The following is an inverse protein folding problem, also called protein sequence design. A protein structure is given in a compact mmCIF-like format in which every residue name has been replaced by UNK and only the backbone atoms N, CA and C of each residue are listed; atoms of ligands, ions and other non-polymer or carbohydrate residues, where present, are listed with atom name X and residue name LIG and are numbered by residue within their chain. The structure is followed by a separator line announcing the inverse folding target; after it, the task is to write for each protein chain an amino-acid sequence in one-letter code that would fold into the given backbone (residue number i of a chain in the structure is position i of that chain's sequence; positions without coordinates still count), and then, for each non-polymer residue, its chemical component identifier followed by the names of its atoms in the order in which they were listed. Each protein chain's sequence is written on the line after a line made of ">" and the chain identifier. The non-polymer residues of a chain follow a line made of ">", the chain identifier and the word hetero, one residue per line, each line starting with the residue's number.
data_IF_254230069865
#
_entry.id   IF_254230069865
#
_cell.length_a   1.000
_cell.length_b   1.000
_cell.length_c   1.000
_cell.angle_alpha   90.00
_cell.angle_beta   90.00
_cell.angle_gamma   90.00
#
_symmetry.space_group_name_H-M   'P 1'
#
loop_
_entity.id
_entity.type
_entity.pdbx_description
1 polymer ?
#
# COMPACT_ATOMS: atom_id res chain seq x y z
N UNK A 1 79.55 -22.96 11.74
CA UNK A 1 78.30 -21.58 12.54
C UNK A 1 77.54 -22.12 11.43
N UNK A 2 76.64 -22.96 12.67
CA UNK A 2 75.27 -23.31 11.49
C UNK A 2 73.67 -22.23 12.42
N UNK A 3 73.04 -21.98 11.97
CA UNK A 3 72.25 -20.40 12.50
C UNK A 3 70.82 -21.64 12.49
N UNK A 4 70.16 -22.27 13.84
CA UNK A 4 69.09 -22.57 13.93
C UNK A 4 67.84 -21.76 13.59
N UNK A 5 66.99 -22.00 12.72
CA UNK A 5 65.99 -20.58 12.34
C UNK A 5 64.66 -21.64 13.27
N UNK A 6 63.86 -20.44 14.46
CA UNK A 6 63.15 -20.97 15.20
C UNK A 6 61.66 -21.68 14.22
N UNK A 7 60.99 -22.71 14.87
CA UNK A 7 59.86 -22.44 14.14
C UNK A 7 58.44 -22.07 14.85
N UNK A 8 58.38 -20.91 13.83
CA UNK A 8 56.68 -20.57 15.18
C UNK A 8 55.49 -21.38 14.90
N UNK A 9 54.91 -21.91 15.93
CA UNK A 9 54.34 -22.67 15.58
C UNK A 9 52.97 -21.75 16.05
N UNK A 10 52.10 -21.06 15.13
CA UNK A 10 50.90 -20.56 15.32
C UNK A 10 49.20 -21.97 15.73
N UNK A 11 49.35 -21.76 16.92
CA UNK A 11 48.04 -22.02 17.05
C UNK A 11 46.64 -21.44 17.13
N UNK A 12 45.95 -21.68 15.47
CA UNK A 12 45.01 -21.64 15.71
C UNK A 12 43.68 -22.03 16.98
N UNK A 13 43.76 -21.29 17.76
CA UNK A 13 41.65 -21.70 18.22
C UNK A 13 40.82 -21.34 17.93
N UNK A 14 39.99 -22.22 17.75
CA UNK A 14 38.57 -21.88 17.03
C UNK A 14 37.75 -20.99 18.25
N UNK A 15 37.58 -20.29 17.31
CA UNK A 15 36.45 -19.28 18.07
C UNK A 15 35.00 -19.45 17.79
N UNK A 16 34.61 -20.54 19.15
CA UNK A 16 33.10 -20.80 19.32
C UNK A 16 32.41 -19.54 19.01
N UNK A 17 31.82 -19.20 18.30
CA UNK A 17 30.42 -18.26 18.85
C UNK A 17 29.63 -19.15 19.65
N UNK A 18 29.63 -19.32 21.19
CA UNK A 18 28.32 -18.98 21.78
C UNK A 18 27.25 -17.63 21.72
N UNK A 19 26.27 -18.45 21.21
CA UNK A 19 25.00 -17.58 21.21
C UNK A 19 24.85 -16.99 23.17
N UNK A 20 24.74 -15.75 23.01
CA UNK A 20 23.87 -15.67 24.36
C UNK A 20 22.98 -16.04 24.41
N UNK A 21 22.94 -16.28 26.34
CA UNK A 21 22.16 -17.34 26.46
C UNK A 21 20.31 -16.55 26.34
N UNK A 22 20.47 -15.17 26.43
CA UNK A 22 19.39 -13.95 26.04
C UNK A 22 18.80 -14.34 24.51
N UNK A 23 19.48 -14.40 23.48
CA UNK A 23 19.25 -15.08 22.40
C UNK A 23 19.10 -16.15 22.07
N UNK A 24 19.48 -16.86 22.52
CA UNK A 24 19.35 -18.60 22.49
C UNK A 24 17.66 -18.71 23.02
N UNK A 25 17.64 -17.88 24.06
CA UNK A 25 16.01 -18.10 24.59
C UNK A 25 14.89 -17.32 23.90
N UNK A 26 15.37 -16.21 23.37
CA UNK A 26 14.52 -15.30 22.20
C UNK A 26 14.08 -16.17 21.09
N UNK A 27 15.16 -17.42 20.56
CA UNK A 27 15.11 -17.70 18.94
C UNK A 27 14.33 -18.85 19.35
N UNK A 28 14.16 -19.60 20.62
CA UNK A 28 13.19 -20.87 20.94
C UNK A 28 11.93 -20.45 21.76
N UNK A 29 11.61 -19.23 21.71
CA UNK A 29 10.38 -18.48 21.83
C UNK A 29 10.22 -18.34 20.35
N UNK A 30 10.57 -17.96 19.73
CA UNK A 30 9.87 -17.45 18.37
C UNK A 30 9.86 -18.92 17.68
N UNK A 31 10.70 -19.86 17.57
CA UNK A 31 10.51 -21.22 17.21
C UNK A 31 9.10 -21.78 17.85
N UNK A 32 8.92 -21.88 18.68
CA UNK A 32 7.96 -22.26 19.45
C UNK A 32 5.93 -21.52 18.57
N UNK A 33 6.81 -20.57 18.92
CA UNK A 33 5.34 -19.34 18.12
C UNK A 33 5.14 -19.83 16.75
N UNK A 34 6.23 -19.94 15.80
CA UNK A 34 6.14 -20.54 14.42
C UNK A 34 5.92 -21.89 14.41
N UNK A 35 6.27 -22.69 15.37
CA UNK A 35 5.13 -23.99 15.24
C UNK A 35 3.73 -24.24 15.53
N UNK A 36 3.10 -23.17 16.65
CA UNK A 36 1.82 -22.80 16.88
C UNK A 36 1.40 -22.03 15.50
N UNK A 37 1.68 -21.28 14.76
CA UNK A 37 1.42 -20.32 13.35
C UNK A 37 1.15 -21.90 12.23
N UNK A 38 2.37 -22.93 12.02
CA UNK A 38 1.89 -23.99 11.31
C UNK A 38 0.69 -24.72 11.69
N UNK A 39 0.59 -24.56 12.85
CA UNK A 39 -0.74 -25.82 13.34
C UNK A 39 -1.39 -24.85 12.64
N UNK A 40 -2.02 -23.89 13.31
CA UNK A 40 -3.02 -23.15 12.87
C UNK A 40 -3.33 -22.69 11.48
N UNK A 41 -2.11 -22.78 10.51
CA UNK A 41 -2.22 -22.48 9.05
C UNK A 41 -2.31 -23.77 8.63
N UNK A 42 -2.30 -24.86 9.22
CA UNK A 42 -2.77 -26.24 8.19
C UNK A 42 -4.46 -26.72 8.92
N UNK A 43 -4.71 -25.95 10.05
CA UNK A 43 -5.97 -26.49 10.37
C UNK A 43 -6.83 -25.40 9.43
N UNK A 44 -6.00 -24.21 8.80
CA UNK A 44 -6.95 -23.47 8.45
C UNK A 44 -6.86 -23.85 6.51
N UNK A 45 -6.05 -24.73 5.99
CA UNK A 45 -5.68 -25.54 4.95
C UNK A 45 -4.91 -24.88 4.21
N UNK A 46 -4.02 -24.58 4.84
CA UNK A 46 -2.41 -23.99 3.70
C UNK A 46 -1.71 -25.73 3.74
N UNK A 47 -1.26 -25.92 2.77
CA UNK A 47 -0.91 -27.41 2.64
C UNK A 47 0.24 -27.44 3.38
N UNK A 48 1.37 -28.62 3.54
CA UNK A 48 2.27 -29.04 4.83
C UNK A 48 3.61 -28.56 3.43
N UNK A 49 3.40 -28.49 2.33
CA UNK A 49 4.66 -28.22 1.47
C UNK A 49 4.95 -26.41 1.36
N UNK A 50 3.32 -26.08 1.67
CA UNK A 50 3.74 -24.58 1.35
C UNK A 50 4.27 -24.29 2.60
N UNK A 51 3.95 -24.21 4.14
CA UNK A 51 4.78 -24.43 4.72
C UNK A 51 6.17 -24.42 5.28
N UNK A 52 6.19 -25.98 4.61
CA UNK A 52 7.80 -26.04 4.37
C UNK A 52 8.63 -25.37 3.63
N UNK A 53 8.65 -24.52 2.47
CA UNK A 53 9.12 -23.71 1.92
C UNK A 53 8.75 -22.23 1.60
N UNK A 54 7.80 -21.79 2.55
CA UNK A 54 7.69 -20.23 2.85
C UNK A 54 7.93 -19.68 4.97
N UNK A 55 7.85 -21.13 5.48
CA UNK A 55 8.28 -20.87 7.04
C UNK A 55 9.35 -21.17 7.11
N UNK A 56 10.26 -22.10 6.18
CA UNK A 56 12.15 -22.29 6.36
C UNK A 56 12.94 -21.45 6.60
N UNK A 57 13.30 -21.69 7.89
CA UNK A 57 14.59 -20.38 7.66
C UNK A 57 14.32 -19.38 8.08
N UNK A 58 13.14 -18.23 8.32
CA UNK A 58 12.51 -17.30 8.70
C UNK A 58 13.00 -17.32 10.23
N UNK A 59 13.48 -15.64 9.75
CA UNK A 59 13.84 -15.37 11.07
C UNK A 59 13.55 -13.96 11.67
N UNK A 60 13.14 -13.55 12.69
CA UNK A 60 12.87 -12.26 12.86
C UNK A 60 13.81 -11.07 11.99
N UNK A 61 13.22 -10.14 11.79
CA UNK A 61 13.95 -9.42 11.23
C UNK A 61 14.30 -8.03 12.45
N UNK A 62 15.21 -7.84 12.80
CA UNK A 62 15.55 -6.48 13.94
C UNK A 62 15.15 -4.81 13.23
N UNK A 63 15.35 -4.96 12.13
CA UNK A 63 15.25 -3.92 11.47
C UNK A 63 13.90 -3.39 11.25
N UNK A 64 12.85 -4.69 11.05
CA UNK A 64 11.31 -4.47 10.76
C UNK A 64 10.66 -3.96 12.32
N UNK A 65 11.45 -4.03 13.37
CA UNK A 65 10.53 -3.74 14.81
C UNK A 65 11.33 -2.06 14.96
N UNK A 66 12.37 -2.04 14.48
CA UNK A 66 13.06 -0.43 14.32
C UNK A 66 12.07 0.27 13.66
N UNK A 67 11.92 0.25 12.51
CA UNK A 67 10.87 1.00 11.80
C UNK A 67 9.64 1.05 12.08
N UNK A 68 8.96 0.32 12.84
CA UNK A 68 7.48 0.12 13.17
C UNK A 68 7.98 0.83 14.77
N UNK A 69 8.68 0.78 15.50
CA UNK A 69 8.78 1.80 16.39
C UNK A 69 8.76 3.34 16.01
N UNK A 70 10.01 3.58 14.89
CA UNK A 70 10.26 4.89 14.39
C UNK A 70 9.77 5.60 13.56
N UNK A 71 8.35 5.21 13.07
CA UNK A 71 7.66 5.83 12.55
C UNK A 71 7.55 6.82 12.72
N UNK A 72 7.69 8.14 12.17
CA UNK A 72 7.62 9.79 12.33
C UNK A 72 6.06 9.67 12.18
N UNK A 73 5.74 10.33 13.03
CA UNK A 73 4.21 11.28 12.91
C UNK A 73 4.32 11.69 11.66
N UNK A 74 3.89 11.85 10.72
CA UNK A 74 4.56 13.03 9.12
C UNK A 74 3.69 14.04 9.82
N UNK A 75 4.28 14.95 10.09
CA UNK A 75 3.93 16.66 10.27
C UNK A 75 3.70 17.41 9.05
N UNK A 76 3.88 16.52 7.55
CA UNK A 76 3.38 17.19 6.39
C UNK A 76 2.27 18.19 6.48
N UNK A 77 2.12 19.31 6.09
CA UNK A 77 0.79 19.59 5.56
C UNK A 77 0.59 19.37 4.39
N UNK A 78 -0.68 18.98 3.89
CA UNK A 78 -1.03 18.70 2.65
C UNK A 78 -0.41 19.19 1.21
N UNK A 79 0.01 20.61 1.60
CA UNK A 79 0.91 21.31 0.66
C UNK A 79 2.09 20.59 0.56
N UNK A 80 2.59 20.32 1.69
CA UNK A 80 4.19 20.10 1.19
C UNK A 80 3.95 18.31 0.94
N UNK A 81 3.11 17.78 1.94
CA UNK A 81 2.97 16.38 0.82
C UNK A 81 2.47 16.26 -0.47
N UNK A 82 1.78 17.51 -1.05
CA UNK A 82 1.31 16.99 -2.51
C UNK A 82 2.66 17.80 -3.73
N UNK A 83 3.43 18.65 -2.68
CA UNK A 83 4.82 18.91 -3.52
C UNK A 83 5.77 17.57 -3.47
N UNK A 84 5.43 16.82 -2.56
CA UNK A 84 6.69 15.66 -2.54
C UNK A 84 5.91 14.58 -3.10
N UNK A 85 4.93 14.20 -3.04
CA UNK A 85 4.24 12.96 -3.67
C UNK A 85 3.79 13.44 -5.12
N UNK A 86 3.59 14.68 -5.74
CA UNK A 86 2.74 15.12 -7.50
C UNK A 86 3.54 15.71 -7.61
N UNK A 87 5.62 16.05 -7.77
CA UNK A 87 6.02 16.65 -8.45
C UNK A 87 5.85 16.39 -10.20
N UNK A 88 6.41 17.06 -10.74
CA UNK A 88 6.16 17.89 -12.53
C UNK A 88 6.71 16.24 -12.82
N UNK A 89 8.07 16.02 -12.47
CA UNK A 89 8.63 14.79 -12.70
C UNK A 89 7.79 13.29 -12.82
N UNK A 90 6.77 13.02 -11.63
CA UNK A 90 5.68 11.98 -11.86
C UNK A 90 4.94 12.36 -12.72
N UNK A 91 4.58 13.44 -12.76
CA UNK A 91 3.12 13.23 -13.79
C UNK A 91 3.29 13.25 -14.91
N UNK A 92 4.58 13.52 -15.75
CA UNK A 92 5.18 13.41 -17.07
C UNK A 92 5.15 11.85 -17.36
N UNK A 93 6.05 10.99 -16.53
CA UNK A 93 5.93 9.71 -16.34
C UNK A 93 4.48 9.28 -16.13
N UNK A 94 3.36 9.52 -15.38
CA UNK A 94 2.41 9.49 -15.48
C UNK A 94 1.60 9.20 -16.82
N UNK A 95 1.77 10.28 -17.44
CA UNK A 95 1.47 10.71 -18.78
C UNK A 95 1.93 9.95 -20.09
N UNK A 96 3.29 9.22 -20.14
CA UNK A 96 3.92 8.38 -20.49
C UNK A 96 3.23 6.82 -20.17
N UNK A 97 3.48 6.62 -19.25
CA UNK A 97 2.74 5.45 -18.46
C UNK A 97 1.29 5.07 -18.89
N UNK A 98 0.50 6.25 -18.94
CA UNK A 98 -0.99 6.50 -19.72
C UNK A 98 -1.04 5.91 -21.06
N UNK A 99 0.28 6.75 -21.71
CA UNK A 99 0.37 6.54 -23.45
C UNK A 99 0.52 5.21 -23.33
N UNK A 100 1.12 4.66 -22.76
CA UNK A 100 1.76 3.28 -23.37
C UNK A 100 1.11 2.36 -23.18
N UNK A 101 0.25 2.28 -22.17
CA UNK A 101 -0.62 1.37 -21.72
C UNK A 101 -2.11 1.23 -22.14
N UNK A 102 -2.05 2.16 -23.32
CA UNK A 102 -4.10 2.64 -23.21
C UNK A 102 -4.96 1.73 -23.59
N UNK A 103 -4.43 1.28 -24.53
CA UNK A 103 -4.89 0.15 -25.02
C UNK A 103 -5.47 -1.27 -23.79
N UNK A 104 -4.81 -1.54 -22.68
CA UNK A 104 -5.01 -2.15 -21.68
C UNK A 104 -6.09 -1.18 -20.58
N UNK A 105 -5.44 -0.32 -20.36
CA UNK A 105 -6.42 0.73 -19.60
C UNK A 105 -7.57 0.86 -19.87
N UNK A 106 -8.57 0.75 -21.29
CA UNK A 106 -9.49 1.67 -21.96
C UNK A 106 -10.10 0.10 -21.71
N UNK A 107 -9.41 -1.04 -22.34
CA UNK A 107 -10.37 -2.59 -21.57
C UNK A 107 -10.49 -2.94 -20.14
N UNK A 108 -9.65 -2.20 -19.19
CA UNK A 108 -9.60 -2.25 -17.46
C UNK A 108 -10.79 -0.73 -17.45
N UNK A 109 -10.99 0.05 -17.78
CA UNK A 109 -12.09 1.02 -17.81
C UNK A 109 -13.36 0.37 -17.92
N UNK A 110 -13.44 0.06 -19.19
CA UNK A 110 -14.90 -0.54 -19.76
C UNK A 110 -15.40 -1.54 -19.02
N UNK A 111 -14.55 -2.60 -18.10
CA UNK A 111 -15.07 -3.45 -17.10
C UNK A 111 -15.58 -2.77 -15.53
N UNK A 112 -14.79 -2.15 -15.29
CA UNK A 112 -14.62 -1.95 -14.07
C UNK A 112 -15.32 -0.01 -13.80
N UNK A 113 -15.12 0.59 -14.54
CA UNK A 113 -15.40 2.32 -14.60
C UNK A 113 -14.59 2.66 -13.78
N UNK A 114 -13.31 2.34 -13.46
CA UNK A 114 -12.29 3.63 -13.13
C UNK A 114 -11.58 3.97 -14.32
N UNK A 115 -11.25 5.14 -13.67
CA UNK A 115 -10.65 5.75 -15.01
C UNK A 115 -9.21 5.53 -15.25
N UNK A 116 -8.67 5.58 -16.28
CA UNK A 116 -7.18 5.43 -16.87
C UNK A 116 -6.21 5.84 -15.86
N UNK A 117 -5.92 7.03 -15.83
CA UNK A 117 -5.79 8.28 -15.09
C UNK A 117 -5.46 7.81 -13.35
N UNK A 118 -6.53 7.53 -12.82
CA UNK A 118 -6.61 7.26 -11.31
C UNK A 118 -5.75 5.89 -11.34
N UNK A 119 -6.08 5.23 -12.02
CA UNK A 119 -4.86 3.80 -12.20
C UNK A 119 -3.62 4.19 -12.32
N UNK A 120 -3.02 4.85 -13.15
CA UNK A 120 -1.79 5.41 -13.46
C UNK A 120 -0.98 6.41 -11.94
N UNK A 121 -2.38 7.36 -11.60
CA UNK A 121 -1.71 7.87 -10.49
C UNK A 121 -1.73 6.77 -9.37
N UNK A 122 -2.35 5.86 -8.82
CA UNK A 122 -1.73 4.63 -7.76
C UNK A 122 -0.85 4.35 -7.71
N UNK A 123 -0.78 3.71 -9.70
CA UNK A 123 0.28 3.07 -9.92
C UNK A 123 1.74 4.04 -9.03
N UNK A 124 2.00 5.24 -9.65
CA UNK A 124 2.70 6.02 -9.61
C UNK A 124 3.08 6.61 -8.46
N UNK A 125 2.18 6.53 -7.33
CA UNK A 125 2.19 7.02 -5.56
C UNK A 125 2.25 5.79 -4.94
N UNK A 126 1.97 4.61 -5.08
CA UNK A 126 2.29 3.75 -4.48
C UNK A 126 3.77 2.86 -4.65
N UNK A 127 4.54 2.69 -5.86
CA UNK A 127 5.82 2.16 -6.55
C UNK A 127 6.45 3.15 -7.46
N UNK A 128 6.32 4.19 -7.44
CA UNK A 128 7.07 4.74 -8.74
C UNK A 128 6.75 4.04 -10.15
N UNK A 129 5.89 3.69 -10.40
CA UNK A 129 5.07 2.96 -11.66
C UNK A 129 6.26 1.59 -11.48
N UNK A 130 6.34 0.82 -10.58
CA UNK A 130 6.69 -0.68 -10.69
C UNK A 130 8.12 -0.40 -10.01
N UNK A 131 8.83 0.87 -10.01
CA UNK A 131 10.24 0.76 -9.50
C UNK A 131 10.68 0.48 -8.24
N UNK A 132 9.93 0.80 -7.51
CA UNK A 132 9.88 0.74 -5.65
C UNK A 132 9.26 -0.49 -5.19
N UNK A 133 9.11 -1.36 -5.39
CA UNK A 133 8.03 -2.51 -4.88
C UNK A 133 8.74 -2.39 -3.06
N UNK A 134 9.35 -2.20 -2.83
CA UNK A 134 10.23 -2.40 -1.02
C UNK A 134 10.97 -3.82 -1.16
N UNK A 135 11.83 -3.86 -0.53
CA UNK A 135 13.32 -4.85 -0.29
C UNK A 135 13.60 -6.01 1.09
N UNK A 136 11.78 -5.99 1.42
CA UNK A 136 11.71 -7.41 2.62
C UNK A 136 10.82 -8.01 1.99
N UNK A 137 11.73 -9.90 2.18
CA UNK A 137 10.63 -10.53 2.03
C UNK A 137 9.57 -10.65 3.00
N UNK A 138 8.22 -10.30 2.61
CA UNK A 138 6.74 -10.24 3.12
C UNK A 138 7.24 -11.23 4.12
N UNK A 139 7.07 -12.25 3.71
CA UNK A 139 6.54 -13.34 4.82
C UNK A 139 7.33 -13.00 6.23
N UNK A 140 8.99 -12.55 6.34
CA UNK A 140 9.75 -12.39 7.07
C UNK A 140 9.45 -11.44 8.06
N UNK A 141 9.28 -10.30 7.15
CA UNK A 141 8.38 -8.80 7.69
C UNK A 141 7.38 -9.08 8.73
N UNK A 142 6.27 -9.27 8.20
CA UNK A 142 4.83 -10.03 8.99
C UNK A 142 5.24 -10.81 9.62
N UNK A 143 5.77 -12.23 9.87
CA UNK A 143 6.28 -12.96 10.91
C UNK A 143 6.74 -11.93 11.66
N UNK A 144 7.86 -11.37 11.41
CA UNK A 144 8.50 -10.22 12.68
C UNK A 144 7.09 -9.19 13.74
N UNK A 145 6.54 -8.88 12.32
CA UNK A 145 5.46 -7.58 12.87
C UNK A 145 4.06 -8.99 14.15
N UNK A 146 4.10 -10.30 13.32
CA UNK A 146 3.17 -10.66 14.31
C UNK A 146 3.87 -11.19 15.85
N UNK A 147 5.44 -11.42 15.51
CA UNK A 147 5.45 -11.96 16.67
C UNK A 147 6.11 -11.17 18.15
N UNK A 148 6.54 -9.50 17.52
CA UNK A 148 7.29 -8.84 18.52
C UNK A 148 6.53 -7.74 18.20
N UNK A 149 5.74 -7.03 16.74
CA UNK A 149 5.06 -5.93 16.62
C UNK A 149 3.93 -5.06 17.41
N UNK A 150 3.00 -4.40 17.48
CA UNK A 150 2.38 -3.49 18.28
C UNK A 150 1.21 -4.32 17.93
N UNK A 151 1.31 -4.82 17.10
CA UNK A 151 -0.22 -5.14 16.32
C UNK A 151 -0.54 -6.50 15.57
N UNK A 152 0.53 -7.43 16.78
CA UNK A 152 0.48 -9.32 16.57
C UNK A 152 -0.72 -9.60 16.18
N UNK A 153 -1.65 -9.55 16.48
CA UNK A 153 -3.31 -10.14 16.22
C UNK A 153 -3.52 -10.03 14.83
N UNK A 154 -3.45 -8.44 13.87
CA UNK A 154 -3.32 -8.23 13.22
C UNK A 154 -2.67 -9.13 11.83
N UNK A 155 -1.51 -8.71 12.16
CA UNK A 155 -0.06 -9.03 11.66
C UNK A 155 0.10 -10.48 11.29
N UNK A 156 -0.56 -11.51 12.47
CA UNK A 156 -0.55 -12.68 12.37
C UNK A 156 -1.84 -13.05 11.24
N UNK A 157 -3.14 -12.44 10.94
CA UNK A 157 -3.77 -12.81 10.08
C UNK A 157 -3.18 -12.60 8.70
N UNK A 158 -2.76 -11.85 8.27
CA UNK A 158 -2.04 -11.68 7.26
C UNK A 158 -0.74 -11.96 6.69
N UNK A 159 -0.21 -13.04 7.52
CA UNK A 159 0.60 -13.95 7.59
C UNK A 159 -0.01 -14.92 6.96
N UNK A 160 -1.14 -15.34 7.68
CA UNK A 160 -2.07 -16.55 6.86
C UNK A 160 -2.49 -16.16 5.68
N UNK A 161 -2.91 -14.94 5.31
CA UNK A 161 -3.21 -14.55 4.01
C UNK A 161 -1.84 -14.87 2.97
N UNK A 162 -0.93 -14.25 3.38
CA UNK A 162 0.55 -14.13 2.92
C UNK A 162 0.83 -15.74 1.63
N UNK A 163 0.56 -16.77 3.57
CA UNK A 163 0.73 -18.29 3.23
C UNK A 163 -0.37 -19.09 1.85
N UNK A 164 -1.63 -18.56 2.09
CA UNK A 164 -2.69 -18.54 0.77
C UNK A 164 -1.97 -18.38 -0.25
N UNK A 165 -1.20 -16.90 -0.15
CA UNK A 165 -1.42 -16.25 -1.49
C UNK A 165 -0.17 -17.33 -2.33
N UNK A 166 0.75 -17.80 -1.19
CA UNK A 166 1.97 -18.63 -1.84
C UNK A 166 1.54 -20.00 -2.21
N UNK A 167 0.12 -20.60 -1.13
CA UNK A 167 -0.42 -21.58 -1.44
C UNK A 167 -1.09 -22.56 -2.88
N UNK A 168 -1.71 -21.09 -3.56
CA UNK A 168 -2.49 -20.84 -4.89
C UNK A 168 -1.32 -20.59 -5.67
N UNK A 169 -0.11 -20.58 -5.35
CA UNK A 169 0.80 -20.57 -6.84
C UNK A 169 0.52 -19.60 -7.09
N UNK A 170 0.57 -18.18 -6.37
CA UNK A 170 0.31 -16.61 -7.62
C UNK A 170 1.85 -16.78 -6.96
N UNK A 171 2.50 -16.77 -6.29
CA UNK A 171 3.83 -16.42 -5.93
C UNK A 171 4.68 -17.20 -5.19
N UNK A 172 6.11 -17.69 -5.29
CA UNK A 172 6.79 -18.15 -4.87
C UNK A 172 7.33 -17.28 -3.22
N UNK A 173 7.60 -17.85 -1.82
CA UNK A 173 7.63 -16.93 -1.11
C UNK A 173 9.31 -16.54 -1.32
N UNK A 174 10.23 -16.96 -2.33
CA UNK A 174 11.59 -16.07 -2.48
C UNK A 174 11.35 -15.01 -3.11
N UNK A 175 9.97 -14.81 -4.10
CA UNK A 175 9.98 -13.79 -4.56
C UNK A 175 9.06 -12.53 -4.03
N UNK A 176 8.77 -13.22 -3.03
CA UNK A 176 7.51 -12.11 -2.21
C UNK A 176 8.07 -11.59 -1.56
N UNK A 177 8.44 -10.26 -2.10
CA UNK A 177 9.20 -9.10 -2.04
C UNK A 177 7.89 -7.79 -1.61
N UNK A 178 8.20 -6.90 -1.02
CA UNK A 178 7.26 -5.90 -0.34
C UNK A 178 7.97 -4.87 0.62
N UNK A 179 7.09 -3.90 1.08
CA UNK A 179 7.01 -2.98 2.24
C UNK A 179 7.75 -4.26 3.60
N UNK A 180 8.70 -3.40 4.09
CA UNK A 180 9.18 -3.53 5.64
C UNK A 180 7.23 -4.08 6.76
N UNK A 181 6.58 -3.73 6.36
CA UNK A 181 5.30 -3.50 7.13
C UNK A 181 4.23 -4.63 6.00
N UNK A 182 4.91 -5.10 5.09
CA UNK A 182 4.07 -6.31 4.47
C UNK A 182 3.17 -6.59 3.18
N UNK A 183 3.38 -5.18 2.97
CA UNK A 183 2.74 -4.30 1.47
C UNK A 183 3.53 -4.94 0.30
N UNK A 184 2.60 -5.55 -0.65
CA UNK A 184 3.49 -5.79 -1.65
C UNK A 184 3.05 -6.56 -2.92
N UNK A 185 3.91 -6.13 -3.90
CA UNK A 185 3.95 -5.88 -5.52
C UNK A 185 3.43 -4.39 -5.77
N UNK A 186 3.23 -4.04 -7.23
CA UNK A 186 3.12 -2.83 -7.53
C UNK A 186 2.04 -2.05 -6.85
N UNK A 187 1.26 -2.56 -6.62
CA UNK A 187 0.02 -2.31 -5.80
C UNK A 187 -0.14 -1.95 -4.01
N UNK A 188 1.38 -2.14 -3.41
CA UNK A 188 1.33 -2.13 -2.13
C UNK A 188 0.08 -2.97 -1.53
N UNK A 189 -0.48 -3.76 -1.87
CA UNK A 189 -1.34 -4.71 -1.26
C UNK A 189 -1.27 -5.20 -0.35
N UNK A 190 -1.93 -5.24 0.85
CA UNK A 190 -1.71 -5.97 2.04
C UNK A 190 -1.96 -7.43 1.88
N UNK A 191 -1.84 -8.22 2.34
CA UNK A 191 -2.13 -9.72 1.41
C UNK A 191 -3.76 -10.09 1.81
N UNK A 192 -4.40 -8.89 2.65
CA UNK A 192 -5.44 -9.62 3.14
C UNK A 192 -6.62 -8.91 2.11
N UNK A 193 -6.15 -7.77 1.10
CA UNK A 193 -6.18 -6.92 0.12
C UNK A 193 -6.12 -8.00 -1.49
N UNK A 194 -5.05 -8.37 -1.10
CA UNK A 194 -4.99 -8.97 -2.55
C UNK A 194 -5.94 -10.58 -3.03
N UNK A 195 -6.41 -11.31 -1.37
CA UNK A 195 -6.91 -12.05 -1.32
C UNK A 195 -8.85 -11.84 -1.52
N UNK A 196 -9.28 -10.13 -1.28
CA UNK A 196 -10.09 -9.62 -1.18
C UNK A 196 -10.24 -9.11 -3.04
N UNK A 197 -9.20 -8.61 -3.66
CA UNK A 197 -9.44 -7.47 -4.45
C UNK A 197 -8.89 -7.68 -5.63
N UNK A 198 -7.52 -8.75 -5.99
CA UNK A 198 -6.43 -9.40 -6.75
C UNK A 198 -7.63 -10.09 -7.63
N UNK A 199 -6.93 -9.73 -8.70
CA UNK A 199 -7.67 -10.71 -9.91
C UNK A 199 -6.58 -10.97 -11.03
N UNK A 200 -6.75 -12.07 -11.75
CA UNK A 200 -6.19 -12.85 -12.47
C UNK A 200 -6.64 -12.08 -13.88
N UNK A 201 -6.04 -11.09 -14.87
CA UNK A 201 -7.10 -10.39 -15.85
C UNK A 201 -6.69 -10.56 -16.87
N UNK A 202 -5.18 -11.17 -17.10
CA UNK A 202 -4.61 -11.87 -18.80
C UNK A 202 -5.44 -13.34 -18.47
N UNK A 203 -5.74 -14.10 -17.56
CA UNK A 203 -6.01 -15.38 -17.68
C UNK A 203 -5.05 -16.72 -17.67
N UNK A 204 -3.65 -16.41 -16.74
CA UNK A 204 -2.79 -17.30 -17.07
C UNK A 204 -2.88 -18.34 -16.05
N UNK A 205 -3.96 -18.02 -14.75
CA UNK A 205 -3.92 -18.64 -14.09
C UNK A 205 -3.53 -18.57 -12.53
N UNK A 206 -2.84 -17.13 -12.31
CA UNK A 206 -2.53 -16.51 -11.73
C UNK A 206 -2.53 -15.45 -11.50
N UNK A 207 -2.54 -14.69 -10.24
CA UNK A 207 -2.82 -13.51 -10.17
C UNK A 207 -1.50 -12.46 -9.73
N UNK A 208 -0.61 -11.71 -10.55
CA UNK A 208 0.48 -11.44 -10.62
C UNK A 208 0.36 -10.52 -10.57
N UNK A 209 0.84 -9.46 -9.23
CA UNK A 209 0.96 -8.17 -8.65
C UNK A 209 2.34 -7.31 -8.79
N UNK A 210 3.34 -8.78 -8.99
CA UNK A 210 4.52 -7.72 -9.07
C UNK A 210 4.84 -7.81 -10.81
N UNK A 211 4.62 -8.25 -11.84
CA UNK A 211 5.21 -8.21 -12.95
C UNK A 211 4.30 -8.12 -14.06
N UNK A 212 2.66 -8.45 -14.03
CA UNK A 212 1.73 -8.53 -15.26
C UNK A 212 0.98 -6.96 -14.25
N UNK A 213 1.87 -6.41 -15.97
CA UNK A 213 0.87 -4.99 -15.69
C UNK A 213 -0.64 -5.17 -15.90
N UNK A 214 -1.27 -6.39 -16.63
CA UNK A 214 -3.01 -6.57 -17.05
C UNK A 214 -3.69 -6.68 -15.15
N UNK A 215 -3.23 -7.98 -14.66
CA UNK A 215 -3.64 -7.85 -12.78
C UNK A 215 -3.39 -6.93 -12.08
N UNK A 216 -2.07 -5.69 -12.59
CA UNK A 216 -1.74 -4.82 -11.73
C UNK A 216 -3.33 -3.57 -12.02
N UNK A 217 -3.52 -3.41 -13.24
CA UNK A 217 -4.32 -2.52 -13.32
C UNK A 217 -5.72 -2.80 -12.79
N UNK A 218 -6.17 -4.04 -13.45
CA UNK A 218 -7.21 -4.90 -12.91
C UNK A 218 -7.64 -5.05 -11.88
N UNK A 219 -6.76 -5.23 -10.77
CA UNK A 219 -6.64 -5.51 -9.44
C UNK A 219 -7.40 -4.12 -8.67
N UNK A 220 -6.39 -2.63 -9.21
CA UNK A 220 -6.52 -1.67 -8.76
C UNK A 220 -7.95 -1.37 -9.00
N UNK A 221 -8.51 -1.06 -9.93
CA UNK A 221 -9.70 -1.06 -10.38
C UNK A 221 -10.79 -1.92 -9.91
N UNK A 222 -10.83 -3.47 -9.41
CA UNK A 222 -11.83 -3.80 -9.04
C UNK A 222 -11.86 -3.62 -7.56
N UNK A 223 -10.61 -3.26 -6.61
CA UNK A 223 -10.10 -2.73 -5.63
C UNK A 223 -11.21 -1.42 -5.69
N UNK A 224 -11.18 -0.21 -6.26
CA UNK A 224 -12.03 0.81 -6.33
C UNK A 224 -13.09 0.36 -6.55
N UNK A 225 -13.32 0.05 -7.43
CA UNK A 225 -14.97 -0.12 -8.10
C UNK A 225 -15.97 -1.44 -6.86
N UNK A 226 -15.24 -1.98 -6.20
CA UNK A 226 -15.79 -2.59 -4.65
C UNK A 226 -15.97 -1.42 -3.54
N UNK A 227 -14.97 -0.53 -3.47
CA UNK A 227 -15.05 0.52 -2.64
C UNK A 227 -16.08 1.68 -3.34
N UNK A 228 -16.99 1.08 -4.59
CA UNK A 228 -18.36 2.21 -4.44
C UNK A 228 -17.56 3.52 -4.80
N UNK A 229 -16.47 3.11 -6.16
CA UNK A 229 -16.28 4.17 -7.12
C UNK A 229 -17.59 4.56 -8.14
N UNK A 230 -17.61 5.56 -8.50
CA UNK A 230 -18.69 5.49 -9.55
C UNK A 230 -18.16 6.16 -10.54
N UNK A 231 -18.51 5.42 -11.82
CA UNK A 231 -18.25 5.73 -13.44
C UNK A 231 -18.13 7.17 -14.02
N UNK A 232 -17.55 7.59 -14.54
CA UNK A 232 -17.01 9.10 -15.06
C UNK A 232 -17.32 9.91 -14.09
N UNK A 233 -17.39 10.30 -12.45
CA UNK A 233 -17.74 10.99 -11.64
C UNK A 233 -15.86 11.63 -11.57
N UNK A 234 -16.03 12.63 -10.72
CA UNK A 234 -14.47 13.09 -9.87
C UNK A 234 -14.54 12.75 -8.60
N UNK A 235 -13.04 12.42 -8.25
CA UNK A 235 -13.04 12.50 -6.52
C UNK A 235 -13.41 13.78 -5.90
N UNK A 236 -13.30 15.06 -6.64
CA UNK A 236 -13.17 16.07 -5.92
C UNK A 236 -12.39 17.30 -6.36
N UNK A 237 -12.39 18.60 -5.78
CA UNK A 237 -11.63 19.72 -6.08
C UNK A 237 -11.55 20.61 -5.09
N UNK A 238 -10.55 21.41 -5.25
CA UNK A 238 -9.74 22.77 -4.54
C UNK A 238 -11.44 23.72 -4.36
N UNK A 239 -11.42 23.62 -3.23
CA UNK A 239 -12.39 25.33 -2.74
C UNK A 239 -12.42 26.12 -2.00
N UNK A 240 -12.13 27.13 -2.61
CA UNK A 240 -12.87 28.82 -1.53
C UNK A 240 -13.27 28.80 -0.47
N UNK A 241 -13.51 28.33 0.92
CA UNK A 241 -14.25 28.97 1.78
C UNK A 241 -14.81 30.08 1.92
N UNK A 242 -16.01 30.68 2.49
CA UNK A 242 -16.09 32.24 3.02
C UNK A 242 -15.74 32.42 4.27
N UNK A 243 -15.21 33.51 4.36
CA UNK A 243 -14.78 34.28 5.81
C UNK A 243 -15.64 33.98 6.86
N UNK A 244 -15.46 33.16 7.91
CA UNK A 244 -16.49 32.86 8.84
C UNK A 244 -16.90 31.54 8.61
N UNK A 245 -16.20 30.39 7.89
CA UNK A 245 -17.22 29.47 7.51
C UNK A 245 -16.58 28.67 8.86
N UNK A 246 -18.09 27.99 9.01
CA UNK A 246 -18.20 27.01 10.14
C UNK A 246 -17.83 25.69 9.92
N UNK A 247 -16.53 25.58 10.92
CA UNK A 247 -15.64 24.32 9.78
C UNK A 247 -16.48 22.79 10.80
N UNK A 248 -17.82 23.57 11.24
CA UNK A 248 -18.24 22.00 12.20
C UNK A 248 -19.29 21.65 10.99
N UNK A 249 -19.69 22.28 9.82
CA UNK A 249 -19.89 22.16 8.91
C UNK A 249 -19.22 21.21 7.86
N UNK A 250 -17.54 20.92 7.95
CA UNK A 250 -16.64 20.60 7.21
C UNK A 250 -16.84 18.73 7.77
N UNK A 251 -16.45 17.60 7.09
CA UNK A 251 -16.27 16.57 7.20
C UNK A 251 -17.01 15.40 6.65
N UNK A 252 -16.58 14.36 6.56
CA UNK A 252 -17.33 13.09 5.87
C UNK A 252 -18.39 12.77 5.81
N UNK A 253 -18.92 13.59 7.26
CA UNK A 253 -20.40 12.82 7.68
C UNK A 253 -21.59 14.07 6.98
N UNK A 254 -21.27 15.32 7.14
CA UNK A 254 -22.30 16.44 6.23
C UNK A 254 -22.03 16.19 4.41
N UNK A 255 -22.81 16.25 3.93
CA UNK A 255 -23.46 15.78 2.65
C UNK A 255 -24.17 16.76 2.53
N UNK A 256 -23.74 17.53 1.23
CA UNK A 256 -25.22 19.05 0.95
C UNK A 256 -24.91 18.35 -0.71
N UNK A 257 -25.70 19.10 -1.75
CA UNK A 257 -25.56 19.26 -2.55
C UNK A 257 -24.63 20.34 -3.18
N UNK A 258 -24.28 20.57 -4.52
CA UNK A 258 -23.49 21.78 -4.69
C UNK A 258 -24.22 23.27 -4.77
N UNK A 259 -25.84 23.06 -4.70
CA UNK A 259 -26.13 24.36 -4.82
C UNK A 259 -26.21 24.49 -3.39
N UNK A 260 -26.24 23.81 -2.08
CA UNK A 260 -26.38 24.34 -0.80
C UNK A 260 -25.44 24.55 -0.03
N UNK A 261 -24.09 23.92 -1.01
CA UNK A 261 -22.17 24.57 -0.65
C UNK A 261 -22.16 26.25 -0.89
N UNK A 262 -22.95 26.19 -2.49
CA UNK A 262 -22.41 27.79 -2.76
C UNK A 262 -23.49 28.77 -2.38
N UNK A 263 -25.14 28.04 -1.80
CA UNK A 263 -25.40 29.20 -1.06
C UNK A 263 -24.71 29.33 0.25
N UNK A 264 -24.24 28.39 1.11
CA UNK A 264 -23.44 28.69 2.37
C UNK A 264 -21.73 29.32 1.65
N UNK A 265 -21.74 29.84 0.55
CA UNK A 265 -20.79 30.75 0.38
C UNK A 265 -19.27 29.82 -0.39
N UNK A 266 -19.64 28.52 -0.33
CA UNK A 266 -18.01 28.19 -1.08
C UNK A 266 -18.37 28.37 -2.70
N UNK A 267 -16.96 28.42 -2.92
CA UNK A 267 -16.87 28.76 -4.13
C UNK A 267 -15.70 28.05 -4.76
N UNK A 268 -15.51 27.47 -6.37
CA UNK A 268 -15.25 26.74 -6.94
C UNK A 268 -15.90 27.16 -8.57
N UNK A 269 -14.12 26.89 -9.30
CA UNK A 269 -14.51 27.10 -10.51
C UNK A 269 -14.23 25.65 -11.58
N UNK A 270 -14.57 24.51 -11.16
CA UNK A 270 -14.95 23.29 -11.39
C UNK A 270 -16.47 23.02 -11.74
N UNK A 271 -17.01 22.80 -13.11
CA UNK A 271 -18.29 22.64 -13.20
C UNK A 271 -17.67 20.55 -13.16
N UNK A 272 -18.89 20.53 -11.94
CA UNK A 272 -19.43 19.31 -11.60
C UNK A 272 -20.07 18.16 -12.92
N UNK A 273 -20.15 16.84 -13.32
CA UNK A 273 -21.16 16.95 -14.11
C UNK A 273 -22.56 16.84 -14.02
N UNK A 274 -23.61 16.75 -14.77
CA UNK A 274 -24.92 17.56 -14.35
C UNK A 274 -25.50 16.98 -13.39
N UNK A 275 -25.26 15.81 -12.44
CA UNK A 275 -26.01 15.48 -11.44
C UNK A 275 -25.73 16.28 -10.25
N UNK A 276 -27.29 16.56 -10.29
CA UNK A 276 -28.11 17.53 -9.24
C UNK A 276 -28.16 16.43 -7.78
N UNK A 277 -28.31 15.14 -7.98
CA UNK A 277 -28.07 14.85 -7.31
C UNK A 277 -26.84 14.09 -6.10
N UNK A 278 -26.55 14.56 -6.59
CA UNK A 278 -24.96 14.15 -6.45
C UNK A 278 -24.47 15.18 -4.64
N UNK A 279 -24.10 14.62 -3.53
CA UNK A 279 -23.62 15.00 -2.60
C UNK A 279 -22.49 14.69 -2.55
N UNK A 280 -21.92 16.40 -1.65
CA UNK A 280 -20.51 16.85 -1.68
C UNK A 280 -20.40 16.73 -0.21
N UNK A 281 -19.00 16.24 0.58
CA UNK A 281 -18.52 16.96 1.75
C UNK A 281 -17.37 18.06 1.12
N UNK A 282 -17.26 19.35 2.28
CA UNK A 282 -16.18 19.99 1.98
C UNK A 282 -15.84 19.47 2.99
N UNK A 283 -13.99 19.09 2.74
CA UNK A 283 -12.82 18.41 3.54
C UNK A 283 -12.06 19.66 3.91
N UNK A 284 -11.31 19.99 5.08
CA UNK A 284 -10.70 20.68 5.46
C UNK A 284 -9.16 19.74 6.27
N UNK A 285 -8.17 19.18 5.80
CA UNK A 285 -7.49 18.31 6.16
C UNK A 285 -6.58 18.41 7.47
N UNK A 286 -6.46 19.65 6.99
CA UNK A 286 -5.75 20.21 8.52
C UNK A 286 -6.84 21.38 8.89
N UNK A 287 -7.63 21.56 8.97
CA UNK A 287 -8.56 22.03 9.55
C UNK A 287 -8.42 23.80 8.79
N UNK A 288 -9.08 25.01 9.37
CA UNK A 288 -9.04 26.28 8.64
C UNK A 288 -7.51 26.76 8.15
N UNK A 289 -6.85 26.22 8.51
CA UNK A 289 -5.16 27.02 7.76
C UNK A 289 -4.32 25.94 6.39
N UNK A 290 -5.51 24.69 6.30
CA UNK A 290 -5.41 24.08 5.44
C UNK A 290 -6.44 24.92 3.85
N UNK A 291 -5.82 24.04 2.69
CA UNK A 291 -6.62 24.19 1.34
C UNK A 291 -7.94 23.88 1.99
N UNK A 292 -8.95 23.84 0.80
CA UNK A 292 -10.09 23.34 1.28
C UNK A 292 -10.69 22.59 0.51
N UNK A 293 -11.38 21.16 0.66
CA UNK A 293 -11.83 20.21 -1.03
C UNK A 293 -13.51 20.10 -0.68
N UNK A 294 -14.02 20.14 -1.95
CA UNK A 294 -15.59 19.17 -2.38
C UNK A 294 -14.37 17.90 -2.60
N UNK A 295 -15.63 16.87 -2.27
CA UNK A 295 -15.11 15.11 -2.43
C UNK A 295 -16.33 14.83 -2.54
N UNK A 296 -16.30 14.07 -2.82
CA UNK A 296 -17.69 12.72 -3.21
C UNK A 296 -17.60 11.34 -3.12
N UNK A 297 -18.28 10.50 -3.26
CA UNK A 297 -17.61 9.09 -3.33
C UNK A 297 -16.59 8.51 -4.12
N UNK A 298 -16.18 9.17 -5.00
CA UNK A 298 -14.62 8.75 -5.28
C UNK A 298 -13.68 9.17 -4.45
N UNK A 299 -13.91 10.37 -3.67
CA UNK A 299 -12.89 10.82 -2.62
C UNK A 299 -12.82 9.00 -1.93
N UNK A 300 -14.18 9.14 -0.98
CA UNK A 300 -14.16 8.04 -0.21
C UNK A 300 -13.88 6.53 -0.61
N UNK A 301 -13.84 6.44 -2.13
CA UNK A 301 -13.25 4.57 -2.22
C UNK A 301 -11.79 5.19 -1.69
N UNK A 302 -11.04 6.07 -2.26
CA UNK A 302 -9.54 6.52 -2.08
C UNK A 302 -9.41 6.43 -0.56
N UNK A 303 -10.28 7.25 0.10
CA UNK A 303 -10.04 6.55 2.02
C UNK A 303 -10.24 4.80 2.13
N UNK A 304 -11.03 4.51 1.51
CA UNK A 304 -10.91 2.88 1.55
C UNK A 304 -9.46 2.18 1.15
N UNK A 305 -8.87 2.49 0.09
CA UNK A 305 -7.27 2.68 -0.24
C UNK A 305 -6.31 2.21 1.04
N UNK A 306 -6.41 3.43 1.57
CA UNK A 306 -5.85 4.76 2.10
C UNK A 306 -6.49 5.37 3.30
N UNK A 307 -6.59 5.10 4.06
CA UNK A 307 -7.11 6.22 5.44
C UNK A 307 -6.52 7.77 5.56
N UNK A 308 -5.96 8.13 4.58
CA UNK A 308 -5.26 9.26 4.78
C UNK A 308 -5.87 10.80 3.49
N UNK A 309 -6.12 11.85 4.21
CA UNK A 309 -6.65 12.52 3.32
C UNK A 309 -5.51 13.18 2.56
N UNK A 310 -4.38 13.40 3.03
CA UNK A 310 -3.02 13.55 2.03
C UNK A 310 -3.26 12.78 0.62
N UNK A 311 -3.07 11.52 1.33
CA UNK A 311 -3.46 10.42 -0.01
C UNK A 311 -4.74 10.84 -0.91
N UNK A 312 -5.44 10.81 -0.07
CA UNK A 312 -6.97 10.41 -1.41
C UNK A 312 -6.26 12.13 -1.82
N UNK A 313 -6.27 13.09 -2.02
CA UNK A 313 -6.24 14.57 -2.20
C UNK A 313 -4.70 14.50 -3.66
N UNK A 314 -3.67 13.77 -2.73
CA UNK A 314 -2.23 13.21 -3.56
C UNK A 314 -3.27 12.61 -4.72
N UNK A 315 -3.72 11.85 -4.87
CA UNK A 315 -4.48 10.81 -5.59
C UNK A 315 -4.99 11.02 -6.75
N UNK A 316 -6.04 11.97 -5.82
CA UNK A 316 -6.72 12.74 -7.05
C UNK A 316 -6.05 13.76 -7.96
N UNK A 317 -5.41 14.03 -7.27
CA UNK A 317 -4.65 15.90 -7.90
C UNK A 317 -3.58 15.09 -8.41
N UNK A 318 -2.65 14.12 -8.76
CA UNK A 318 -1.85 13.26 -9.61
C UNK A 318 -2.50 12.79 -11.15
N UNK A 319 -3.83 12.24 -10.54
CA UNK A 319 -4.73 11.56 -11.75
C UNK A 319 -5.33 12.37 -12.51
N UNK A 320 -5.59 14.17 -11.87
CA UNK A 320 -6.21 15.41 -13.28
C UNK A 320 -5.12 15.50 -13.43
N UNK A 321 -4.24 16.67 -12.97
CA UNK A 321 -3.28 16.35 -13.84
C UNK A 321 -2.24 15.49 -14.87
N UNK A 322 -2.30 14.19 -14.62
CA UNK A 322 -1.80 13.03 -15.63
C UNK A 322 -3.05 13.72 -16.64
N UNK A 323 -4.51 13.41 -16.63
CA UNK A 323 -5.19 13.46 -17.47
C UNK A 323 -5.26 15.26 -18.63
N UNK A 324 -4.77 15.81 -17.83
CA UNK A 324 -4.97 17.87 -18.01
C UNK A 324 -4.00 16.85 -19.65
N UNK A 325 -4.22 17.46 -20.91
CA UNK A 325 -3.45 17.39 -21.77
C UNK A 325 -2.96 18.89 -22.11
#
# INVERSE_FOLDING_TARGET
>A
MTRKTPVLFILLLPLLFTLSPALAQKQKDFDAWLADLRTEALAKGVSQATLESALSGVQPLPRVIELERSQPEFKLTVLEYLDRVVPDSRVEKGREALKENRALLTKVYERYGVQPSVLVALWGIETDFGRSMGGYPVIDAIATLAYEGRRTAFFREELLHALRIVDRGHISPDKMIGSWAGAMGQLQFMPSSFQAFAVDYDGDGRVDLWDSLPDVFASAANYLSKAGWVKDETWGWEVSLPKGFDSSSAGLDVRKSLADWKALGVRYSKKSGNDASLLWSVIEPEGKKSPAYLANNNYRAFLKWNRSNHFAIAAGTLSDRIAAQ
#
